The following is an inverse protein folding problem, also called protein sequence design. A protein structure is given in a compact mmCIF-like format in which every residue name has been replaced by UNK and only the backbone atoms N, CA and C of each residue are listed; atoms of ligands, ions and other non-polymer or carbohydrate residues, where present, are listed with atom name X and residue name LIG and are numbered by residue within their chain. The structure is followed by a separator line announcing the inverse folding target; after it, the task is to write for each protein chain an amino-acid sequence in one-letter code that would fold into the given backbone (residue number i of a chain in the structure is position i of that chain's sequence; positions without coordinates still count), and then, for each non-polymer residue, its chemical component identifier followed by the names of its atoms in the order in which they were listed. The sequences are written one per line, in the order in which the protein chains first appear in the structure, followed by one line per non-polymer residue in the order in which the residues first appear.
data_IF_664352356870
#
_entry.id   IF_664352356870
#
_cell.length_a   1.000
_cell.length_b   1.000
_cell.length_c   1.000
_cell.angle_alpha   90.00
_cell.angle_beta   90.00
_cell.angle_gamma   90.00
#
_symmetry.space_group_name_H-M   'P 1'
#
loop_
_entity.id
_entity.type
_entity.pdbx_description
1 polymer ?
#
# COMPACT_ATOMS: atom_id res chain seq x y z
N UNK A 1 10.94 11.75 -23.58
CA UNK A 1 11.51 12.30 -22.33
C UNK A 1 10.59 12.36 -20.88
N UNK A 2 11.10 11.72 -19.59
CA UNK A 2 9.83 11.15 -18.85
C UNK A 2 9.43 12.51 -18.05
N UNK A 3 7.80 12.92 -18.32
CA UNK A 3 7.41 13.26 -17.71
C UNK A 3 7.23 12.86 -15.72
N UNK A 4 8.11 13.51 -15.26
CA UNK A 4 8.43 13.27 -13.89
C UNK A 4 9.00 14.21 -13.32
N UNK A 5 8.88 15.46 -14.07
CA UNK A 5 10.04 16.51 -13.69
C UNK A 5 9.77 18.03 -12.70
N UNK A 6 8.61 18.13 -12.34
CA UNK A 6 7.87 19.44 -11.95
C UNK A 6 6.89 19.11 -10.74
N UNK A 7 7.29 18.53 -9.51
CA UNK A 7 6.84 18.50 -8.12
C UNK A 7 8.22 17.74 -7.13
N UNK A 8 8.64 16.54 -8.11
CA UNK A 8 9.71 15.78 -6.75
C UNK A 8 11.10 16.56 -6.81
N UNK A 9 11.29 17.77 -7.78
CA UNK A 9 12.29 18.34 -7.70
C UNK A 9 12.87 19.00 -6.12
N UNK A 10 11.71 19.28 -5.44
CA UNK A 10 11.80 20.10 -3.99
C UNK A 10 12.93 18.65 -3.14
N UNK A 11 12.02 17.83 -3.22
CA UNK A 11 12.28 16.61 -2.05
C UNK A 11 13.95 16.28 -2.52
N UNK A 12 14.22 15.97 -3.73
CA UNK A 12 15.67 15.82 -4.50
C UNK A 12 16.38 16.86 -3.74
N UNK A 13 16.34 18.04 -4.03
CA UNK A 13 17.22 19.36 -3.85
C UNK A 13 17.00 19.40 -2.19
N UNK A 14 15.82 18.81 -1.18
CA UNK A 14 16.03 19.35 0.38
C UNK A 14 16.89 18.00 0.71
N UNK A 15 16.84 17.42 0.32
CA UNK A 15 17.17 15.68 1.23
C UNK A 15 17.98 15.04 0.37
N UNK A 16 18.78 15.20 -1.13
CA UNK A 16 19.24 14.22 -1.45
C UNK A 16 18.88 13.19 -1.91
N UNK A 17 17.71 12.53 -1.42
CA UNK A 17 17.22 11.39 -1.91
C UNK A 17 15.55 11.65 -1.82
N UNK A 18 15.14 10.43 -2.46
CA UNK A 18 13.75 10.32 -3.44
C UNK A 18 13.35 8.81 -3.99
N UNK A 19 12.04 8.50 -3.39
CA UNK A 19 11.57 7.47 -3.58
C UNK A 19 10.55 7.38 -4.46
N UNK A 20 10.42 6.36 -5.92
CA UNK A 20 9.22 7.00 -6.88
C UNK A 20 9.18 5.29 -7.31
N UNK A 21 7.75 5.41 -7.96
CA UNK A 21 7.50 4.71 -8.89
C UNK A 21 7.50 5.15 -10.33
N UNK A 22 8.09 3.60 -11.48
CA UNK A 22 8.36 4.51 -12.60
C UNK A 22 7.45 3.33 -13.96
N UNK A 23 7.12 3.43 -14.54
CA UNK A 23 6.54 2.26 -16.13
C UNK A 23 7.91 2.28 -16.80
N UNK A 24 8.08 0.92 -17.66
CA UNK A 24 8.77 0.53 -18.29
C UNK A 24 8.20 0.35 -19.32
N UNK A 25 7.99 0.98 -20.60
CA UNK A 25 7.42 0.82 -22.43
C UNK A 25 6.41 -0.47 -21.81
N UNK A 26 5.18 0.56 -21.17
CA UNK A 26 3.88 -0.28 -21.39
C UNK A 26 3.78 -1.01 -19.93
N UNK A 27 4.42 -2.07 -19.85
CA UNK A 27 4.22 -3.24 -18.79
C UNK A 27 4.82 -3.28 -17.93
N UNK A 28 6.06 -3.14 -17.46
CA UNK A 28 6.93 -3.28 -16.62
C UNK A 28 6.95 -1.94 -15.75
N UNK A 29 6.79 -1.95 -14.30
CA UNK A 29 6.70 -1.13 -13.26
C UNK A 29 7.83 -1.29 -12.35
N UNK A 30 8.50 -0.29 -12.12
CA UNK A 30 10.04 -0.35 -11.46
C UNK A 30 9.86 0.79 -10.13
N UNK A 31 10.18 0.39 -8.59
CA UNK A 31 10.26 1.40 -7.52
C UNK A 31 11.97 1.83 -7.83
N UNK A 32 11.84 2.91 -8.09
CA UNK A 32 13.38 3.32 -7.65
C UNK A 32 13.62 4.09 -6.65
N UNK A 33 14.60 4.12 -6.00
CA UNK A 33 15.20 5.09 -5.25
C UNK A 33 16.81 5.43 -5.45
N UNK A 34 16.65 6.69 -5.92
CA UNK A 34 17.37 7.85 -6.06
C UNK A 34 18.25 8.65 -5.11
N UNK A 35 19.25 8.70 -4.33
CA UNK A 35 20.18 8.95 -3.50
C UNK A 35 21.24 9.23 -3.84
N UNK A 36 21.78 10.39 -3.30
CA UNK A 36 23.13 10.62 -3.16
C UNK A 36 23.82 10.57 -2.46
N UNK A 37 25.62 10.17 -2.53
CA UNK A 37 26.18 9.78 -1.92
C UNK A 37 27.39 10.47 -2.31
N UNK A 38 28.95 9.35 -1.56
CA UNK A 38 30.11 10.68 -1.58
C UNK A 38 30.76 11.11 -3.17
N UNK A 39 30.53 9.36 -4.05
CA UNK A 39 30.94 9.70 -5.48
C UNK A 39 29.75 10.26 -6.50
N UNK A 40 28.79 10.90 -5.65
CA UNK A 40 27.27 11.33 -7.08
C UNK A 40 26.17 10.71 -6.39
N UNK A 41 25.38 10.40 -7.79
CA UNK A 41 23.92 10.32 -7.41
C UNK A 41 23.62 8.71 -7.62
N UNK A 42 23.26 7.92 -6.82
CA UNK A 42 23.14 6.23 -6.99
C UNK A 42 21.40 6.08 -7.80
N UNK A 43 20.81 5.17 -8.12
CA UNK A 43 19.52 4.63 -8.21
C UNK A 43 19.40 3.26 -7.35
N UNK A 44 18.90 2.69 -6.85
CA UNK A 44 18.35 1.51 -6.54
C UNK A 44 16.94 1.41 -7.16
N UNK A 45 17.13 -0.21 -7.74
CA UNK A 45 15.83 -0.53 -8.79
C UNK A 45 15.53 -1.49 -7.92
N UNK A 46 14.14 -1.81 -8.05
CA UNK A 46 13.69 -3.10 -7.74
C UNK A 46 12.42 -3.18 -8.46
N UNK A 47 11.94 -4.41 -9.16
CA UNK A 47 10.67 -4.87 -9.96
C UNK A 47 9.65 -4.98 -8.77
N UNK A 48 8.19 -3.90 -9.47
CA UNK A 48 6.90 -4.00 -8.79
C UNK A 48 6.77 -5.63 -9.42
N UNK A 49 5.61 -5.91 -9.06
CA UNK A 49 4.78 -7.31 -9.38
C UNK A 49 3.79 -6.90 -10.58
N UNK A 50 3.53 -7.38 -11.80
CA UNK A 50 3.30 -7.26 -12.69
C UNK A 50 1.47 -7.54 -12.63
N UNK A 51 0.95 -8.15 -11.67
CA UNK A 51 -0.53 -9.24 -11.12
C UNK A 51 -0.25 -8.92 -9.55
N UNK A 52 -1.66 -9.15 -9.31
CA UNK A 52 -2.17 -8.98 -7.52
C UNK A 52 -2.12 -10.14 -7.56
N UNK A 53 -1.91 -10.99 -6.76
CA UNK A 53 -2.23 -12.44 -6.10
C UNK A 53 -3.59 -12.80 -5.79
N UNK A 54 -3.98 -13.85 -5.96
CA UNK A 54 -5.17 -14.52 -5.35
C UNK A 54 -4.74 -14.74 -4.08
N UNK A 55 -5.82 -14.51 -3.33
CA UNK A 55 -5.83 -15.13 -1.60
C UNK A 55 -5.32 -16.66 -1.19
N UNK A 56 -6.03 -17.49 -2.59
CA UNK A 56 -5.49 -19.17 -2.53
C UNK A 56 -4.21 -19.40 -3.03
N UNK A 57 -3.93 -18.62 -3.70
CA UNK A 57 -2.00 -18.84 -4.90
C UNK A 57 -1.44 -18.23 -3.46
N UNK A 58 -1.16 -17.54 -2.40
CA UNK A 58 -0.75 -17.20 -1.17
C UNK A 58 -0.81 -17.72 0.15
N UNK A 59 -1.57 -18.95 -0.24
CA UNK A 59 -2.08 -19.74 0.64
C UNK A 59 -2.23 -19.30 1.86
N UNK A 60 -3.44 -18.15 2.12
CA UNK A 60 -3.77 -17.50 3.44
C UNK A 60 -5.01 -18.59 4.05
N UNK A 61 -4.96 -18.37 5.27
CA UNK A 61 -5.86 -19.31 6.25
C UNK A 61 -7.56 -18.63 5.29
N UNK A 62 -8.13 -19.30 5.85
CA UNK A 62 -9.77 -19.70 5.50
C UNK A 62 -9.97 -18.38 6.07
N UNK A 63 -9.58 -18.25 7.49
CA UNK A 63 -10.32 -16.89 8.50
C UNK A 63 -10.54 -15.55 7.14
N UNK A 64 -9.19 -15.84 6.40
CA UNK A 64 -8.95 -14.38 5.90
C UNK A 64 -9.87 -13.60 5.23
N UNK A 65 -10.57 -14.61 4.43
CA UNK A 65 -12.41 -13.81 3.56
C UNK A 65 -13.05 -13.49 4.18
N UNK A 66 -13.70 -14.24 5.79
CA UNK A 66 -14.51 -14.18 6.56
C UNK A 66 -14.70 -12.98 7.61
N UNK A 67 -12.76 -12.10 7.63
CA UNK A 67 -12.72 -11.31 8.27
C UNK A 67 -12.90 -10.45 7.45
N UNK A 68 -12.54 -10.32 6.05
CA UNK A 68 -13.06 -9.50 4.88
C UNK A 68 -14.21 -9.15 4.83
N UNK A 69 -15.39 -10.19 4.79
CA UNK A 69 -16.55 -9.59 5.07
C UNK A 69 -17.23 -8.93 6.32
N UNK A 70 -16.06 -8.59 7.24
CA UNK A 70 -16.77 -7.39 8.15
C UNK A 70 -17.31 -5.71 7.62
N UNK A 71 -18.23 -5.37 8.21
CA UNK A 71 -19.10 -4.06 7.78
C UNK A 71 -17.58 -3.34 7.98
N UNK A 72 -16.98 -3.30 9.39
CA UNK A 72 -15.67 -2.67 9.69
C UNK A 72 -15.08 -2.76 10.77
N UNK A 73 -13.97 -2.34 10.97
CA UNK A 73 -12.79 -2.55 11.91
C UNK A 73 -11.26 -2.59 10.96
N UNK A 74 -10.37 -2.80 11.93
CA UNK A 74 -8.87 -3.13 11.58
C UNK A 74 -8.39 -3.93 11.29
N UNK A 75 -7.92 -4.84 10.33
CA UNK A 75 -7.19 -5.53 10.20
C UNK A 75 -5.70 -5.15 9.71
N UNK A 76 -4.98 -5.71 10.64
CA UNK A 76 -3.71 -5.54 10.43
C UNK A 76 -2.49 -6.58 10.19
N UNK A 77 -2.02 -6.78 8.84
CA UNK A 77 -1.04 -7.58 8.47
C UNK A 77 0.43 -7.22 9.11
N UNK A 78 1.32 -7.82 9.65
CA UNK A 78 2.38 -7.56 10.80
C UNK A 78 3.35 -8.65 10.37
N UNK A 79 4.49 -7.69 10.08
CA UNK A 79 5.80 -9.42 9.68
C UNK A 79 7.33 -8.06 9.16
N UNK A 80 7.95 -8.76 9.59
CA UNK A 80 9.40 -7.78 8.72
C UNK A 80 9.24 -7.68 7.34
N UNK A 81 10.36 -6.93 6.87
CA UNK A 81 10.26 -6.40 5.35
C UNK A 81 10.87 -7.58 4.95
N UNK A 82 10.35 -7.80 3.38
CA UNK A 82 10.06 -9.24 2.93
C UNK A 82 9.46 -10.11 2.94
N UNK A 83 8.32 -10.04 3.98
CA UNK A 83 7.98 -11.30 4.48
C UNK A 83 6.05 -11.35 3.57
N UNK A 84 5.68 -10.21 2.27
CA UNK A 84 4.82 -10.29 1.64
C UNK A 84 3.59 -9.96 2.39
N UNK A 85 3.84 -8.60 3.24
CA UNK A 85 2.43 -7.99 4.02
C UNK A 85 2.07 -7.48 2.52
N UNK A 86 3.10 -6.47 1.92
CA UNK A 86 2.10 -5.86 0.58
C UNK A 86 1.38 -6.47 -0.32
N UNK A 87 1.95 -7.85 -0.45
CA UNK A 87 1.18 -9.02 -1.30
C UNK A 87 0.04 -9.64 -0.77
N UNK A 88 0.03 -10.03 0.95
CA UNK A 88 -1.15 -10.09 1.20
C UNK A 88 -2.43 -9.09 1.27
N UNK A 89 -1.97 -7.88 1.65
CA UNK A 89 -3.03 -6.80 1.59
C UNK A 89 -3.57 -6.57 0.45
N UNK A 90 -2.53 -6.97 -0.86
CA UNK A 90 -3.05 -6.81 -2.29
C UNK A 90 -3.75 -7.55 -2.69
N UNK A 91 -3.74 -8.69 -2.12
CA UNK A 91 -4.56 -9.78 -2.75
C UNK A 91 -6.03 -9.58 -1.51
N UNK A 92 -5.86 -9.51 -0.81
CA UNK A 92 -7.28 -8.76 0.36
C UNK A 92 -8.27 -7.88 -0.20
N UNK A 93 -7.39 -6.96 -0.83
CA UNK A 93 -8.02 -5.61 -2.07
C UNK A 93 -8.28 -6.63 -3.25
N UNK A 94 -7.70 -7.34 -3.95
CA UNK A 94 -7.92 -8.37 -5.00
C UNK A 94 -9.34 -8.96 -4.83
N UNK A 95 -9.52 -9.61 -3.29
CA UNK A 95 -10.57 -10.77 -3.07
C UNK A 95 -11.99 -9.72 -2.95
N UNK A 96 -11.77 -8.78 -2.12
CA UNK A 96 -12.93 -7.79 -2.03
C UNK A 96 -13.29 -7.31 -3.26
N UNK A 97 -12.78 -6.84 -4.15
CA UNK A 97 -12.69 -6.32 -5.71
C UNK A 97 -13.40 -7.70 -6.59
N UNK A 98 -13.30 -8.57 -6.57
CA UNK A 98 -14.15 -10.04 -7.26
C UNK A 98 -15.48 -10.12 -6.30
N UNK A 99 -15.57 -9.79 -4.84
CA UNK A 99 -16.86 -11.00 -4.06
C UNK A 99 -17.53 -9.47 -3.44
N UNK A 100 -17.38 -8.53 -3.76
CA UNK A 100 -17.54 -7.14 -2.66
C UNK A 100 -18.50 -6.25 -3.73
N UNK A 101 -19.46 -5.67 -3.72
CA UNK A 101 -19.57 -3.92 -3.94
C UNK A 101 -19.29 -2.74 -3.47
N UNK A 102 -18.02 -2.33 -2.90
CA UNK A 102 -17.36 -1.29 -2.05
C UNK A 102 -17.05 -0.79 -2.97
N UNK A 103 -16.97 0.49 -2.12
CA UNK A 103 -15.50 1.61 -2.33
C UNK A 103 -14.90 1.31 -1.68
N UNK A 104 -13.42 1.16 -2.71
CA UNK A 104 -12.02 0.76 -1.46
C UNK A 104 -11.23 1.92 -1.93
N UNK A 105 -10.69 2.92 -1.30
CA UNK A 105 -9.46 3.83 -1.27
C UNK A 105 -8.21 3.41 -0.86
N UNK A 106 -7.59 3.41 -1.34
CA UNK A 106 -5.86 3.16 -1.00
C UNK A 106 -4.93 4.33 -0.87
N UNK A 107 -4.11 4.44 0.29
CA UNK A 107 -2.65 5.29 0.33
C UNK A 107 -2.02 4.66 0.44
N UNK A 108 -1.09 4.88 -0.17
CA UNK A 108 0.32 4.48 -0.45
C UNK A 108 1.64 5.21 -0.74
N UNK A 109 2.56 4.85 -0.55
CA UNK A 109 3.88 5.58 -0.38
C UNK A 109 5.38 4.46 -0.80
N UNK A 110 5.61 4.09 -2.28
CA UNK A 110 4.90 4.33 -3.52
C UNK A 110 3.24 3.09 -3.92
N UNK A 111 2.62 3.30 -5.08
CA UNK A 111 1.92 2.40 -5.20
C UNK A 111 2.55 0.94 -5.79
N UNK A 112 2.70 -0.08 -4.95
CA UNK A 112 2.81 -1.24 -5.57
C UNK A 112 2.19 -2.33 -6.44
N UNK A 113 1.02 -2.48 -6.18
CA UNK A 113 0.23 -3.10 -7.32
C UNK A 113 -0.69 -2.35 -7.60
N UNK A 114 -1.53 -2.23 -9.23
CA UNK A 114 -2.37 -1.64 -9.89
C UNK A 114 -3.45 -2.64 -9.77
N UNK A 115 -4.46 -2.00 -9.62
CA UNK A 115 -5.89 -2.61 -9.73
C UNK A 115 -6.90 -1.78 -10.73
N UNK A 116 -7.65 -3.10 -11.30
CA UNK A 116 -8.49 -2.54 -12.45
C UNK A 116 -10.04 -2.55 -11.53
N UNK A 117 -10.59 -1.57 -11.43
CA UNK A 117 -11.87 -1.76 -10.89
C UNK A 117 -12.77 -3.23 -11.59
N UNK A 118 -13.58 -4.11 -10.55
CA UNK A 118 -14.51 -5.08 -11.72
C UNK A 118 -15.40 -4.96 -10.40
N UNK A 119 -15.93 -5.51 -9.39
CA UNK A 119 -17.10 -5.26 -8.35
C UNK A 119 -17.03 -3.62 -7.97
N UNK A 120 -15.92 -3.62 -7.05
CA UNK A 120 -15.74 -2.47 -6.31
C UNK A 120 -15.31 -1.36 -7.32
N UNK A 121 -15.32 -0.20 -6.88
CA UNK A 121 -14.55 1.41 -7.35
C UNK A 121 -13.33 1.13 -6.49
N UNK A 122 -12.25 1.41 -7.14
CA UNK A 122 -11.04 1.25 -6.16
C UNK A 122 -10.29 2.77 -6.63
N UNK A 123 -9.97 3.43 -5.81
CA UNK A 123 -9.19 4.83 -5.91
C UNK A 123 -7.76 4.59 -5.26
N UNK A 124 -6.46 4.76 -6.21
CA UNK A 124 -5.65 4.34 -5.90
C UNK A 124 -4.73 5.77 -5.54
N UNK A 125 -4.40 6.27 -3.82
CA UNK A 125 -3.56 7.65 -3.93
C UNK A 125 -2.17 7.32 -3.34
N UNK A 126 -1.46 7.81 -3.77
CA UNK A 126 0.08 7.62 -3.72
C UNK A 126 0.39 9.05 -3.06
N UNK A 127 1.26 9.00 -1.92
CA UNK A 127 1.80 9.78 -1.19
C UNK A 127 3.11 10.88 -1.97
N UNK A 128 2.90 12.09 -1.24
CA UNK A 128 3.99 13.08 -2.13
C UNK A 128 3.20 13.40 -4.14
N UNK A 129 2.50 12.35 -4.19
CA UNK A 129 1.73 12.92 -5.56
C UNK A 129 0.23 13.00 -5.96
N UNK A 130 -0.08 11.87 -5.22
CA UNK A 130 -1.57 12.18 -4.96
C UNK A 130 -2.37 13.07 -3.59
N UNK A 131 -1.34 12.65 -2.42
CA UNK A 131 -1.44 13.74 -1.31
C UNK A 131 -0.90 14.20 -0.78
N UNK A 132 -0.37 14.88 0.12
CA UNK A 132 1.02 15.41 0.73
C UNK A 132 1.31 14.23 1.89
N UNK A 133 0.41 13.65 2.79
CA UNK A 133 0.86 13.00 4.18
C UNK A 133 -0.31 11.49 4.00
N UNK A 134 -0.11 10.81 4.45
CA UNK A 134 -1.12 9.79 4.89
C UNK A 134 -2.27 10.45 5.73
N UNK A 135 -1.97 11.09 7.00
CA UNK A 135 -2.85 11.79 7.64
C UNK A 135 -4.03 12.88 7.13
N UNK A 136 -3.52 13.62 5.74
CA UNK A 136 -3.82 14.51 5.10
C UNK A 136 -4.96 13.55 4.54
N UNK A 137 -4.14 12.52 3.80
CA UNK A 137 -5.26 11.59 2.79
C UNK A 137 -6.25 10.94 3.27
N UNK A 138 -6.34 10.36 4.33
CA UNK A 138 -7.33 9.33 5.39
C UNK A 138 -8.08 10.67 5.83
N UNK A 139 -8.00 11.87 6.54
CA UNK A 139 -9.06 12.92 6.75
C UNK A 139 -9.85 13.22 5.82
N UNK A 140 -8.78 13.05 4.20
CA UNK A 140 -10.56 13.76 3.00
C UNK A 140 -10.84 12.19 2.97
N UNK A 141 -10.40 10.63 2.90
CA UNK A 141 -11.19 9.64 2.86
C UNK A 141 -11.85 9.37 3.33
N UNK A 142 -12.39 9.69 4.33
CA UNK A 142 -13.43 9.97 5.45
C UNK A 142 -14.64 10.53 4.82
N UNK A 143 -14.60 11.42 3.93
CA UNK A 143 -15.90 11.92 3.26
C UNK A 143 -15.95 11.94 1.81
N UNK A 144 -15.00 11.40 1.63
CA UNK A 144 -15.24 10.30 0.03
C UNK A 144 -16.10 9.10 0.26
N UNK A 145 -16.58 8.43 0.76
CA UNK A 145 -17.70 7.59 0.78
C UNK A 145 -16.89 6.41 0.39
N UNK A 146 -15.67 5.81 1.30
CA UNK A 146 -15.32 4.72 1.49
C UNK A 146 -15.91 3.67 2.68
N UNK A 147 -15.90 2.52 1.67
CA UNK A 147 -16.18 1.06 2.89
C UNK A 147 -15.02 0.49 2.96
N UNK A 148 -13.76 0.50 2.44
CA UNK A 148 -12.82 -0.04 2.85
C UNK A 148 -11.50 0.96 2.62
N UNK A 149 -10.70 1.44 3.60
CA UNK A 149 -9.45 1.72 3.11
C UNK A 149 -8.24 1.16 3.57
N UNK A 150 -7.61 1.15 2.59
CA UNK A 150 -6.12 0.52 2.45
C UNK A 150 -5.02 1.76 3.15
N UNK A 151 -4.17 1.22 3.55
CA UNK A 151 -3.28 1.80 4.15
C UNK A 151 -1.99 1.38 4.11
N UNK A 152 -0.59 2.03 3.44
CA UNK A 152 0.07 1.07 3.46
C UNK A 152 1.03 0.84 4.67
N UNK A 153 1.53 1.78 4.98
CA UNK A 153 1.71 1.69 6.83
C UNK A 153 1.77 2.54 8.18
N UNK A 154 1.56 1.92 8.99
CA UNK A 154 1.09 2.91 10.31
C UNK A 154 2.53 3.12 10.98
N UNK A 155 3.15 4.43 10.71
CA UNK A 155 4.52 4.41 11.19
C UNK A 155 4.39 5.62 12.09
N UNK A 156 3.11 6.62 12.19
CA UNK A 156 3.04 7.92 12.97
C UNK A 156 2.07 7.70 13.76
N UNK A 157 2.10 8.23 14.80
CA UNK A 157 0.63 8.07 16.27
C UNK A 157 -0.23 9.09 15.33
N UNK A 158 -0.13 9.81 14.64
CA UNK A 158 -1.86 10.98 14.07
C UNK A 158 -2.03 10.07 12.66
N UNK A 159 -1.64 9.33 11.89
CA UNK A 159 -1.90 8.51 11.19
C UNK A 159 -2.46 7.52 11.78
N UNK A 160 -1.68 6.71 12.77
CA UNK A 160 -2.59 5.23 13.77
C UNK A 160 -3.91 5.81 14.48
N UNK A 161 -4.18 7.02 14.99
CA UNK A 161 -5.32 7.19 15.75
C UNK A 161 -6.25 7.37 14.47
N UNK A 162 -5.87 7.97 13.77
CA UNK A 162 -7.10 8.41 12.56
C UNK A 162 -7.68 7.06 12.08
N UNK A 163 -6.63 6.02 11.69
CA UNK A 163 -7.03 4.62 11.19
C UNK A 163 -7.85 3.83 12.47
N UNK A 164 -7.53 3.93 13.43
CA UNK A 164 -8.46 3.73 14.63
C UNK A 164 -10.29 3.95 14.56
N UNK A 165 -10.10 5.86 14.43
CA UNK A 165 -11.39 6.11 14.06
C UNK A 165 -12.08 5.92 12.91
N UNK A 166 -10.90 5.66 12.17
CA UNK A 166 -11.94 5.14 10.42
C UNK A 166 -12.87 4.08 10.98
N UNK A 167 -11.91 3.19 11.83
CA UNK A 167 -12.56 1.65 12.00
C UNK A 167 -13.95 1.12 12.95
N UNK A 168 -13.68 2.60 14.12
CA UNK A 168 -14.76 2.26 15.23
C UNK A 168 -16.05 3.14 14.17
N UNK A 169 -15.87 4.39 13.25
CA UNK A 169 -16.59 5.09 12.46
C UNK A 169 -17.42 4.27 11.29
N UNK A 170 -17.21 2.58 11.07
CA UNK A 170 -17.88 2.46 9.73
C UNK A 170 -16.60 2.16 8.86
N UNK A 171 -16.02 1.83 8.71
CA UNK A 171 -14.88 1.67 7.57
C UNK A 171 -14.28 0.46 7.84
N UNK A 172 -13.94 -0.65 7.17
CA UNK A 172 -12.86 -1.80 7.31
C UNK A 172 -11.09 -0.79 6.55
N UNK A 173 -10.80 -0.83 7.49
CA UNK A 173 -9.24 -0.16 7.46
C UNK A 173 -8.13 -1.81 7.71
N UNK A 174 -7.86 -1.65 6.49
CA UNK A 174 -6.50 -2.21 5.83
C UNK A 174 -5.24 -1.69 6.19
N UNK A 175 -4.36 -2.26 7.05
CA UNK A 175 -3.34 -1.30 7.31
C UNK A 175 -2.10 -2.56 7.64
N UNK A 176 -0.45 -2.28 7.06
CA UNK A 176 0.20 -3.06 7.53
C UNK A 176 0.95 -2.26 8.96
N UNK A 177 2.03 -3.37 9.62
CA UNK A 177 3.06 -2.52 10.59
C UNK A 177 3.50 -3.03 10.56
N UNK A 178 5.08 -2.63 10.42
CA UNK A 178 6.41 -3.21 10.89
C UNK A 178 6.80 -3.41 12.30
N UNK A 179 6.98 -4.47 12.27
CA UNK A 179 7.22 -5.16 14.08
C UNK A 179 8.55 -5.90 13.49
N UNK A 180 9.87 -4.79 14.52
CA UNK A 180 11.09 -5.35 14.64
C UNK A 180 11.39 -6.83 14.68
N UNK A 181 10.37 -7.88 15.22
CA UNK A 181 10.62 -9.07 15.62
C UNK A 181 9.29 -10.19 14.92
N UNK A 182 9.63 -10.75 14.23
CA UNK A 182 8.80 -11.91 14.19
C UNK A 182 9.48 -13.17 15.54
N UNK A 183 8.79 -13.63 16.61
CA UNK A 183 9.24 -14.84 17.46
C UNK A 183 9.24 -16.06 16.59
N UNK A 184 10.49 -16.44 16.53
CA UNK A 184 10.52 -17.83 15.47
C UNK A 184 9.39 -18.89 15.73
N UNK A 185 8.83 -19.11 14.82
CA UNK A 185 7.88 -19.87 14.43
C UNK A 185 6.66 -19.96 13.14
N UNK A 186 7.78 -21.08 12.81
CA UNK A 186 7.26 -21.48 11.68
C UNK A 186 7.39 -21.75 9.88
N UNK A 187 7.70 -21.75 8.99
CA UNK A 187 7.40 -21.88 7.26
C UNK A 187 7.72 -20.60 6.43
N UNK A 188 9.08 -20.68 5.96
CA UNK A 188 9.50 -19.74 5.05
C UNK A 188 8.12 -20.06 3.64
N UNK A 189 7.37 -19.75 3.73
CA UNK A 189 6.49 -18.85 2.44
C UNK A 189 7.68 -18.46 1.55
N UNK A 190 8.48 -18.57 0.76
CA UNK A 190 8.91 -18.22 -0.06
C UNK A 190 8.78 -19.25 -1.37
N UNK A 191 8.39 -18.40 -1.95
CA UNK A 191 7.78 -18.27 -3.53
C UNK A 191 7.66 -17.03 -4.62
#
# INVERSE_FOLDING_TARGET
MIGLMTRNNNQWRTHGQLDFAVSLSGTRRLRASAFTHQQGTSLALRLLPERCPDLAEIQTPPIVPALLASENGLILVTGATGCGKSTTLAAMVGHLNQHADKHILTLEDPIEYRYTSKRCLIQQREIGQHCATFAAGLRAALREDPDVILLGELRDSETIRLALTAAETGHLVLATLHTRRCGAGGGKISG
#
